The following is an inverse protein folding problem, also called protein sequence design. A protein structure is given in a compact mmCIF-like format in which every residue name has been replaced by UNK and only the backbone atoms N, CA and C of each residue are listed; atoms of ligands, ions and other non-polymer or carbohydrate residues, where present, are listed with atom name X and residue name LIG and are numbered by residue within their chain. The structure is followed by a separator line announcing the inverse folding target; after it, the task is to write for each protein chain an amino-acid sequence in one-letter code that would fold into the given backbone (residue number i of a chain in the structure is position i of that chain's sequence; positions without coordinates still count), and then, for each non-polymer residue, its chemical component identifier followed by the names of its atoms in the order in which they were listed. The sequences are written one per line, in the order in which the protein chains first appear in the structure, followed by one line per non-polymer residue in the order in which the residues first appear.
data_IF_050859227730
#
_entry.id   IF_050859227730
#
_cell.length_a   1.000
_cell.length_b   1.000
_cell.length_c   1.000
_cell.angle_alpha   90.00
_cell.angle_beta   90.00
_cell.angle_gamma   90.00
#
_symmetry.space_group_name_H-M   'P 1'
#
loop_
_entity.id
_entity.type
_entity.pdbx_description
1 polymer ?
#
# COMPACT_ATOMS: atom_id res chain seq x y z
N UNK A 1 -15.43 -9.43 -22.49
CA UNK A 1 -14.81 -9.99 -21.41
C UNK A 1 -15.73 -9.98 -20.30
N UNK A 2 -16.32 -11.68 -20.30
CA UNK A 2 -17.07 -12.11 -19.41
C UNK A 2 -16.11 -12.05 -17.80
N UNK A 3 -16.30 -11.74 -16.84
CA UNK A 3 -15.66 -12.24 -15.90
C UNK A 3 -15.72 -13.08 -15.10
N UNK A 4 -15.58 -14.12 -14.58
CA UNK A 4 -15.51 -14.92 -13.42
C UNK A 4 -15.91 -14.65 -12.34
N UNK A 5 -16.62 -15.61 -11.76
CA UNK A 5 -16.29 -15.49 -10.05
C UNK A 5 -15.02 -15.73 -9.44
N UNK A 6 -14.32 -16.55 -10.11
CA UNK A 6 -12.88 -17.06 -9.80
C UNK A 6 -12.08 -15.97 -10.30
N UNK A 7 -12.13 -15.53 -11.63
CA UNK A 7 -11.32 -14.02 -11.77
C UNK A 7 -11.54 -13.01 -11.07
N UNK A 8 -12.56 -12.81 -10.49
CA UNK A 8 -12.60 -12.23 -9.12
C UNK A 8 -12.13 -12.04 -7.89
N UNK A 9 -12.46 -13.31 -7.54
CA UNK A 9 -11.24 -13.87 -6.43
C UNK A 9 -9.78 -13.45 -6.14
N UNK A 10 -9.73 -14.05 -7.53
CA UNK A 10 -8.16 -14.27 -8.07
C UNK A 10 -7.48 -12.29 -7.99
N UNK A 11 -8.08 -11.68 -8.53
CA UNK A 11 -8.08 -10.13 -8.61
C UNK A 11 -8.14 -9.58 -6.98
N UNK A 12 -9.27 -9.77 -6.54
CA UNK A 12 -9.17 -9.42 -4.74
C UNK A 12 -8.06 -9.63 -3.72
N UNK A 13 -7.84 -11.08 -4.62
CA UNK A 13 -6.35 -11.75 -3.14
C UNK A 13 -5.21 -11.02 -3.37
N UNK A 14 -4.93 -10.79 -4.75
CA UNK A 14 -3.57 -10.14 -5.84
C UNK A 14 -3.60 -8.79 -4.93
N UNK A 15 -5.43 -7.81 -4.71
CA UNK A 15 -4.90 -6.38 -4.21
C UNK A 15 -4.66 -6.51 -2.69
N UNK A 16 -5.57 -7.32 -2.12
CA UNK A 16 -5.47 -7.76 -0.65
C UNK A 16 -3.60 -7.77 -0.42
N UNK A 17 -2.79 -8.82 -0.95
CA UNK A 17 -1.77 -9.02 -1.26
C UNK A 17 -0.74 -8.05 -1.10
N UNK A 18 -1.02 -6.96 -2.17
CA UNK A 18 -0.73 -5.92 -2.04
C UNK A 18 -0.82 -4.97 -0.99
N UNK A 19 -1.87 -5.06 -0.66
CA UNK A 19 -2.47 -3.37 0.30
C UNK A 19 -1.92 -3.75 1.17
N UNK A 20 -2.24 -5.14 2.01
CA UNK A 20 -1.80 -5.44 3.33
C UNK A 20 -0.37 -5.17 4.10
N UNK A 21 0.93 -5.33 3.30
CA UNK A 21 2.17 -5.09 3.58
C UNK A 21 2.19 -3.72 3.81
N UNK A 22 1.37 -2.60 2.59
CA UNK A 22 1.68 -1.23 2.49
C UNK A 22 0.56 -0.56 3.45
N UNK A 23 -0.38 -1.14 3.62
CA UNK A 23 -1.21 -0.68 5.06
C UNK A 23 -0.27 -1.05 6.37
N UNK A 24 0.35 -1.97 6.72
CA UNK A 24 1.27 -1.92 7.83
C UNK A 24 2.38 -1.18 7.76
N UNK A 25 2.77 -0.98 6.40
CA UNK A 25 3.97 0.15 6.32
C UNK A 25 3.83 1.30 6.72
N UNK A 26 2.95 1.73 6.25
CA UNK A 26 1.82 3.37 6.19
C UNK A 26 1.69 3.36 7.70
N UNK A 27 1.32 2.39 8.53
CA UNK A 27 0.70 2.69 10.05
C UNK A 27 1.81 2.33 10.91
N UNK A 28 3.12 2.08 10.33
CA UNK A 28 4.27 2.01 10.99
C UNK A 28 5.14 3.49 10.80
N UNK A 29 4.76 4.22 9.98
CA UNK A 29 5.37 5.32 9.18
C UNK A 29 4.52 6.58 9.86
N UNK A 30 3.69 6.08 11.00
CA UNK A 30 2.42 7.36 11.64
C UNK A 30 1.55 7.73 10.55
N UNK A 31 1.68 7.17 9.11
CA UNK A 31 0.54 7.68 8.57
C UNK A 31 -0.98 6.73 8.68
N UNK A 32 -2.19 7.23 7.98
CA UNK A 32 -3.69 6.40 8.18
C UNK A 32 -3.21 4.97 7.41
N UNK A 33 -3.47 4.09 7.76
CA UNK A 33 -3.40 3.04 7.09
C UNK A 33 -4.22 2.77 5.19
N UNK A 34 -5.08 3.45 5.60
CA UNK A 34 -5.95 3.55 4.85
C UNK A 34 -5.11 4.26 2.83
N UNK A 35 -4.50 5.28 4.05
CA UNK A 35 -3.51 5.67 2.15
C UNK A 35 -2.87 4.60 1.47
N UNK A 36 -2.47 3.71 2.27
CA UNK A 36 -2.09 2.31 0.99
C UNK A 36 -2.78 1.45 0.03
N UNK A 37 -4.25 2.13 0.25
CA UNK A 37 -5.01 1.42 -0.88
C UNK A 37 -4.76 2.75 -2.57
N UNK A 38 -4.09 3.96 -1.83
CA UNK A 38 -4.04 4.53 -3.40
C UNK A 38 -2.59 3.39 -4.73
N UNK A 39 -2.33 2.18 -3.46
CA UNK A 39 -1.58 1.12 -4.12
C UNK A 39 -2.02 0.89 -5.73
N UNK A 40 -3.50 0.30 -4.94
CA UNK A 40 -4.42 0.21 -6.25
C UNK A 40 -4.87 0.54 -7.44
N UNK A 41 -4.73 2.12 -7.59
CA UNK A 41 -3.92 3.25 -8.66
C UNK A 41 -2.74 2.78 -9.36
N UNK A 42 -2.50 2.87 -10.91
CA UNK A 42 -1.48 3.22 -11.20
C UNK A 42 -0.24 3.68 -10.91
N UNK A 43 0.45 3.70 -10.82
CA UNK A 43 2.25 4.53 -10.08
C UNK A 43 1.64 4.85 -8.69
N UNK A 44 0.87 4.73 -7.92
CA UNK A 44 0.21 4.72 -6.25
C UNK A 44 1.00 3.77 -5.25
N UNK A 45 1.83 2.90 -5.80
CA UNK A 45 2.62 2.12 -5.10
C UNK A 45 3.93 2.95 -5.03
N UNK A 46 4.78 3.68 -6.08
CA UNK A 46 5.70 4.70 -6.89
C UNK A 46 5.55 5.65 -5.58
N UNK A 47 4.16 6.50 -6.07
CA UNK A 47 3.91 7.19 -4.50
C UNK A 47 4.31 7.37 -2.98
N UNK A 48 3.71 5.60 -2.77
CA UNK A 48 4.21 5.33 -1.66
C UNK A 48 6.03 5.44 -1.09
N UNK A 49 5.96 4.73 -1.86
CA UNK A 49 7.69 4.49 -2.42
C UNK A 49 8.88 5.60 -1.85
N UNK A 50 8.20 6.88 -2.62
CA UNK A 50 8.89 7.84 -2.26
C UNK A 50 8.30 8.70 -1.45
N UNK A 51 7.20 8.45 -0.59
CA UNK A 51 6.91 9.22 1.15
C UNK A 51 7.80 8.57 2.00
N UNK A 52 7.59 6.67 1.86
CA UNK A 52 8.08 6.25 2.41
C UNK A 52 9.95 6.32 2.95
N UNK A 53 10.50 6.90 1.49
CA UNK A 53 11.70 7.05 1.73
C UNK A 53 12.24 8.83 2.11
N UNK A 54 11.62 9.77 2.05
CA UNK A 54 11.96 10.94 2.48
C UNK A 54 11.10 11.50 3.99
N UNK A 55 10.44 10.30 4.10
CA UNK A 55 10.04 11.03 5.18
C UNK A 55 10.52 10.49 6.63
N UNK A 56 10.89 11.26 7.76
CA UNK A 56 11.30 10.76 9.03
C UNK A 56 10.09 9.64 9.16
N UNK A 57 10.63 8.71 10.03
CA UNK A 57 10.06 7.48 10.77
C UNK A 57 9.99 7.48 12.05
N UNK A 58 8.73 7.25 12.63
CA UNK A 58 8.85 7.20 14.44
C UNK A 58 9.81 6.83 14.78
N UNK A 59 10.28 7.36 15.41
CA UNK A 59 11.40 6.75 16.54
C UNK A 59 13.32 6.69 15.52
N UNK A 60 12.98 7.03 14.48
CA UNK A 60 14.44 7.70 13.91
C UNK A 60 14.93 9.08 14.62
N UNK A 61 15.73 8.94 15.53
CA UNK A 61 16.62 9.92 16.16
C UNK A 61 17.26 10.93 15.16
N UNK A 62 17.15 11.97 15.38
CA UNK A 62 17.57 12.85 14.83
C UNK A 62 18.81 12.48 14.52
N UNK A 63 19.80 12.32 12.85
CA UNK A 63 21.37 12.10 12.85
C UNK A 63 21.61 13.26 12.93
#
# INVERSE_FOLDING_TARGET
MNIGFFELLIVAALGLFFVWPCWRITAKAGLPGALSLIVLLPGGFLILLFVWAFKDWPGQGKA
#
